data_IF_190373969177
#
_entry.id   IF_190373969177
#
_cell.length_a   1.000
_cell.length_b   1.000
_cell.length_c   1.000
_cell.angle_alpha   90.00
_cell.angle_beta   90.00
_cell.angle_gamma   90.00
#
_symmetry.space_group_name_H-M   'P 1'
#
loop_
_entity.id
_entity.type
_entity.pdbx_description
1 polymer ?
#
# COMPACT_ATOMS: atom_id res chain seq x y z
N UNK A 1 -4.00 8.63 6.64
CA UNK A 1 -4.02 8.36 5.14
C UNK A 1 -2.83 8.00 4.60
N UNK A 2 -2.90 6.49 4.29
CA UNK A 2 -1.72 6.06 4.05
C UNK A 2 -1.70 5.38 2.65
N UNK A 3 -1.20 5.97 1.39
CA UNK A 3 -1.26 5.84 0.39
C UNK A 3 0.57 4.53 0.07
N UNK A 4 -0.13 3.70 0.21
CA UNK A 4 1.16 2.23 -0.37
C UNK A 4 1.20 2.23 -1.71
N UNK A 5 2.09 1.79 -2.36
CA UNK A 5 2.17 0.90 -3.68
C UNK A 5 3.10 -0.24 -3.48
N UNK A 6 2.56 -1.58 -3.52
CA UNK A 6 3.16 -2.76 -2.86
C UNK A 6 3.73 -3.00 -1.93
N UNK A 7 4.70 -3.83 -1.65
CA UNK A 7 5.57 -4.50 -0.34
C UNK A 7 6.47 -3.54 0.30
N UNK A 8 5.95 -2.13 -0.20
CA UNK A 8 7.02 -0.38 0.80
C UNK A 8 6.44 -0.83 2.25
N UNK A 9 4.77 -1.65 2.14
CA UNK A 9 3.68 -1.11 3.61
C UNK A 9 4.36 -1.34 4.80
N UNK A 10 5.98 -1.81 4.72
CA UNK A 10 6.23 -1.52 6.19
C UNK A 10 7.16 0.19 6.10
N UNK A 11 7.09 1.06 5.52
CA UNK A 11 7.78 2.07 5.91
C UNK A 11 6.68 2.90 6.48
N UNK A 12 5.12 2.24 6.30
CA UNK A 12 3.58 2.96 7.10
C UNK A 12 3.77 2.40 8.78
N UNK A 13 4.54 0.85 9.23
CA UNK A 13 4.35 0.13 10.13
C UNK A 13 5.40 1.20 11.11
N UNK A 14 6.69 2.09 11.01
CA UNK A 14 7.26 3.14 11.10
C UNK A 14 6.32 3.95 11.33
N UNK A 15 6.16 4.78 10.96
CA UNK A 15 4.58 5.93 10.73
C UNK A 15 4.02 5.90 11.63
N UNK A 16 2.95 4.92 11.74
CA UNK A 16 1.66 4.65 12.69
C UNK A 16 1.89 4.47 13.98
N UNK A 17 3.57 3.58 14.27
CA UNK A 17 4.43 3.50 15.54
C UNK A 17 4.13 4.94 15.98
N UNK A 18 5.22 5.35 15.52
CA UNK A 18 5.82 7.19 15.97
C UNK A 18 4.01 7.61 15.93
N UNK A 19 3.09 7.84 15.06
CA UNK A 19 2.10 8.70 15.56
C UNK A 19 0.91 8.43 16.19
N UNK A 20 1.33 6.77 16.77
CA UNK A 20 0.28 5.86 17.77
C UNK A 20 0.96 6.68 19.35
N UNK A 21 2.29 6.07 19.33
CA UNK A 21 3.07 6.49 20.79
C UNK A 21 2.93 8.26 20.96
N UNK A 22 2.78 8.91 19.82
CA UNK A 22 2.09 10.33 20.32
C UNK A 22 0.59 10.75 20.68
N UNK A 23 0.31 10.04 20.63
CA UNK A 23 -1.35 9.81 20.65
C UNK A 23 -2.73 10.57 18.96
N UNK A 24 -1.65 10.81 18.13
CA UNK A 24 -2.29 11.25 17.27
C UNK A 24 -2.79 10.04 16.18
N UNK A 25 -2.79 8.88 16.73
CA UNK A 25 -3.47 7.91 15.99
C UNK A 25 -3.66 6.96 17.24
N UNK A 26 -5.19 6.90 17.41
CA UNK A 26 -5.86 5.65 18.31
C UNK A 26 -5.85 4.58 17.81
N UNK A 27 -5.57 3.58 18.04
CA UNK A 27 -5.86 2.32 17.06
C UNK A 27 -7.63 2.07 17.47
N UNK A 28 -8.59 2.10 16.24
CA UNK A 28 -9.60 1.13 16.13
C UNK A 28 -10.70 2.73 16.70
N UNK A 29 -10.00 3.77 17.17
CA UNK A 29 -10.82 5.01 16.75
C UNK A 29 -10.38 6.30 16.20
N UNK A 30 -9.32 6.38 15.75
CA UNK A 30 -9.16 7.11 14.63
C UNK A 30 -9.57 6.79 13.61
N UNK A 31 -10.32 7.52 12.21
CA UNK A 31 -10.74 7.33 11.07
C UNK A 31 -9.07 6.99 10.18
N UNK A 32 -9.12 6.05 9.41
CA UNK A 32 -7.77 5.54 8.59
C UNK A 32 -8.41 5.21 7.25
N UNK A 33 -7.45 5.73 6.66
CA UNK A 33 -8.02 5.45 5.64
C UNK A 33 -6.74 4.85 4.50
N UNK A 34 -6.60 3.64 3.87
CA UNK A 34 -5.59 3.01 3.01
C UNK A 34 -5.74 2.48 1.76
N UNK A 35 -4.45 2.66 0.79
CA UNK A 35 -4.95 2.23 -0.33
C UNK A 35 -3.74 0.95 -0.85
N UNK A 36 -4.40 0.26 -2.05
CA UNK A 36 -2.93 -0.75 -1.81
C UNK A 36 -2.18 -1.55 -0.85
N UNK A 37 -1.06 -1.67 -0.93
CA UNK A 37 -0.47 -2.13 0.29
C UNK A 37 -0.56 -1.64 1.68
N UNK A 38 -1.10 -0.23 1.37
CA UNK A 38 -1.55 0.68 2.57
C UNK A 38 -2.52 0.40 3.33
N UNK A 39 -3.47 -0.62 2.76
CA UNK A 39 -4.98 -1.04 3.45
C UNK A 39 -4.44 -2.19 4.42
N UNK A 40 -3.08 -3.01 3.98
CA UNK A 40 -2.55 -4.18 5.37
C UNK A 40 -1.83 -3.17 5.95
N UNK A 41 -0.96 -2.04 5.50
CA UNK A 41 -0.32 -1.42 6.33
C UNK A 41 -0.96 -0.54 7.45
N UNK A 42 -2.11 -0.31 7.09
CA UNK A 42 -2.84 0.25 8.54
C UNK A 42 -3.59 -0.60 9.45
N UNK A 43 -3.39 -2.05 9.47
CA UNK A 43 -3.79 -3.14 10.14
C UNK A 43 -3.68 -2.75 12.00
N UNK A 44 -2.65 -2.29 12.03
CA UNK A 44 -2.22 -1.61 13.29
C UNK A 44 -3.11 -0.84 13.45
N UNK A 45 -3.09 0.52 12.64
CA UNK A 45 -4.27 1.83 13.46
C UNK A 45 -5.53 1.53 13.11
N UNK A 46 -5.71 -0.15 12.66
CA UNK A 46 -7.45 0.00 12.60
C UNK A 46 -7.29 -1.34 14.14
N UNK A 47 -7.06 -1.42 14.86
CA UNK A 47 -7.17 -2.19 16.18
C UNK A 47 -6.76 -3.07 15.68
N UNK A 48 -6.77 -3.57 14.94
CA UNK A 48 -7.06 -5.42 14.48
C UNK A 48 -5.65 -6.28 14.84
N UNK A 49 -4.32 -5.13 14.91
CA UNK A 49 -3.00 -6.21 15.44
C UNK A 49 -2.22 -5.36 15.85
N UNK A 50 -1.49 -5.63 16.51
CA UNK A 50 0.15 -4.52 17.56
C UNK A 50 0.87 -4.76 16.02
N UNK A 51 1.77 -3.89 16.23
CA UNK A 51 2.89 -3.57 14.97
C UNK A 51 4.16 -4.97 15.17
N UNK A 52 4.45 -5.22 16.31
CA UNK A 52 5.36 -6.35 16.28
C UNK A 52 4.64 -8.02 15.88
N UNK A 53 3.61 -8.40 15.81
CA UNK A 53 3.00 -9.50 15.33
C UNK A 53 2.69 -8.81 13.93
N UNK A 54 2.79 -7.95 13.51
CA UNK A 54 2.29 -7.68 12.16
C UNK A 54 3.83 -7.55 11.83
N UNK A 55 4.88 -7.06 12.26
CA UNK A 55 6.34 -6.95 11.59
C UNK A 55 6.78 -8.39 11.06
N UNK A 56 6.36 -9.57 12.44
CA UNK A 56 6.52 -11.02 12.44
C UNK A 56 6.14 -11.45 11.12
N UNK A 57 4.84 -11.68 11.09
CA UNK A 57 3.91 -11.87 9.65
C UNK A 57 4.23 -11.30 8.33
N UNK A 58 4.42 -10.04 8.65
CA UNK A 58 5.12 -9.43 7.38
C UNK A 58 6.51 -10.14 7.02
N UNK A 59 7.42 -10.03 7.37
CA UNK A 59 8.48 -10.60 7.39
C UNK A 59 8.39 -11.64 6.87
N UNK A 60 7.42 -12.59 7.58
CA UNK A 60 7.52 -14.03 6.82
C UNK A 60 6.48 -14.30 5.35
N UNK A 61 5.35 -13.45 5.12
CA UNK A 61 5.22 -13.37 3.86
C UNK A 61 6.17 -12.60 2.91
N UNK A 62 6.90 -11.24 3.06
CA UNK A 62 8.03 -11.20 2.40
C UNK A 62 8.94 -12.32 1.37
N UNK A 63 9.16 -13.46 2.87
CA UNK A 63 10.38 -14.36 2.44
C UNK A 63 9.49 -15.29 1.61
N UNK A 64 8.31 -15.37 1.94
CA UNK A 64 7.66 -16.36 1.00
C UNK A 64 7.33 -16.04 -0.38
N UNK A 65 7.17 -15.12 -0.75
CA UNK A 65 7.18 -13.94 -2.06
C UNK A 65 8.39 -13.93 -2.90
N UNK A 66 9.21 -14.08 -1.71
CA UNK A 66 11.02 -14.12 -2.55
C UNK A 66 11.51 -15.30 -3.09
N UNK A 67 10.55 -16.62 -2.09
CA UNK A 67 11.06 -17.82 -2.87
C UNK A 67 10.35 -18.39 -3.56
N UNK A 68 9.30 -17.57 -3.93
CA UNK A 68 8.27 -17.83 -5.35
C UNK A 68 8.40 -16.76 -6.20
N UNK A 69 9.12 -16.65 -6.81
CA UNK A 69 9.02 -15.28 -8.12
C UNK A 69 8.37 -14.00 -7.43
N UNK A 70 8.89 -13.47 -6.04
CA UNK A 70 8.30 -11.89 -5.88
C UNK A 70 7.11 -12.39 -5.76
N UNK A 71 6.24 -13.73 -5.50
CA UNK A 71 4.63 -13.43 -5.57
C UNK A 71 4.35 -13.49 -6.81
N UNK A 72 4.71 -13.16 -8.02
CA UNK A 72 4.51 -13.23 -9.12
C UNK A 72 3.30 -14.30 -9.40
N UNK A 73 2.03 -13.92 -9.99
CA UNK A 73 0.26 -14.66 -10.10
C UNK A 73 0.51 -15.50 -8.74
N UNK A 74 0.70 -15.14 -7.87
CA UNK A 74 0.27 -15.85 -6.25
C UNK A 74 0.32 -14.54 -5.38
N UNK A 75 0.35 -13.23 -5.56
CA UNK A 75 0.20 -12.51 -4.46
C UNK A 75 -1.25 -13.03 -3.24
N UNK A 76 -2.20 -12.72 -4.45
CA UNK A 76 -3.90 -12.82 -3.51
C UNK A 76 -3.82 -13.99 -2.58
N UNK A 77 -3.59 -15.16 -3.14
CA UNK A 77 -2.78 -16.10 -1.96
C UNK A 77 -2.22 -16.02 -0.85
N UNK A 78 -1.03 -15.40 -1.30
CA UNK A 78 0.05 -15.04 -0.15
C UNK A 78 -0.67 -14.09 0.75
N UNK A 79 -1.45 -13.18 0.50
CA UNK A 79 -1.90 -11.93 0.60
C UNK A 79 -3.54 -12.60 1.53
N UNK A 80 -4.12 -13.25 1.02
CA UNK A 80 -5.35 -14.50 1.94
C UNK A 80 -4.71 -14.91 3.03
N UNK A 81 -3.21 -15.82 3.10
CA UNK A 81 -2.68 -16.23 4.42
C UNK A 81 -2.44 -15.14 5.27
N UNK A 82 -2.08 -13.67 4.49
CA UNK A 82 -1.68 -12.79 5.85
C UNK A 82 -2.99 -12.01 6.51
N UNK A 83 -4.15 -12.15 5.29
CA UNK A 83 -5.04 -11.60 6.61
C UNK A 83 -5.53 -12.42 6.98
N UNK A 84 -5.65 -13.94 6.98
CA UNK A 84 -6.24 -15.07 7.99
C UNK A 84 -5.64 -15.03 9.42
N UNK A 85 -4.36 -14.34 9.13
CA UNK A 85 -3.31 -14.21 10.25
C UNK A 85 -3.50 -13.23 11.83
N UNK A 86 -3.58 -11.91 10.65
CA UNK A 86 -3.49 -10.72 10.86
C UNK A 86 -5.09 -10.67 11.47
N UNK A 87 -6.06 -10.94 10.74
CA UNK A 87 -8.05 -10.54 11.41
C UNK A 87 -8.39 -11.43 12.47
N UNK A 88 -8.56 -10.28 13.57
CA UNK A 88 -9.01 -11.23 14.61
C UNK A 88 -10.47 -12.25 14.26
N UNK A 89 -10.91 -13.29 15.26
CA UNK A 89 -12.81 -13.62 14.90
C UNK A 89 -13.46 -11.78 14.77
N UNK A 90 -13.08 -10.91 15.75
CA UNK A 90 -14.23 -9.95 15.63
C UNK A 90 -13.49 -8.76 15.07
N UNK A 91 -13.08 -9.12 14.07
CA UNK A 91 -12.21 -7.63 13.33
C UNK A 91 -13.12 -6.49 12.71
N UNK A 92 -14.11 -7.23 12.07
CA UNK A 92 -15.57 -6.51 11.28
C UNK A 92 -15.89 -5.62 12.34
N UNK A 93 -16.36 -6.23 14.12
CA UNK A 93 -16.85 -5.45 15.00
C UNK A 93 -16.40 -4.37 15.10
N UNK A 94 -14.55 -4.25 15.72
CA UNK A 94 -13.16 -3.97 15.86
C UNK A 94 -13.43 -2.31 14.88
N UNK A 95 -13.44 -2.77 13.53
CA UNK A 95 -13.56 -1.53 12.62
C UNK A 95 -14.69 -0.73 12.12
N UNK A 96 -15.86 -1.86 12.83
CA UNK A 96 -17.22 -1.28 12.57
C UNK A 96 -17.31 -0.25 13.72
N UNK A 97 -17.14 -0.39 15.18
CA UNK A 97 -16.82 0.79 16.27
C UNK A 97 -16.84 1.90 16.06
N UNK A 98 -17.89 2.50 15.90
CA UNK A 98 -17.91 3.60 15.07
C UNK A 98 -16.67 5.02 16.32
N UNK A 99 -16.09 5.88 14.80
CA UNK A 99 -15.78 6.59 15.82
C UNK A 99 -17.11 7.96 15.84
N UNK A 100 -16.95 8.61 17.04
CA UNK A 100 -18.00 10.05 17.53
C UNK A 100 -17.51 11.16 16.40
N UNK A 101 -17.69 11.17 15.10
CA UNK A 101 -17.52 12.36 14.53
C UNK A 101 -17.41 13.95 14.83
N UNK A 102 -16.74 14.66 14.48
CA UNK A 102 -16.97 16.01 15.48
C UNK A 102 -18.00 16.92 15.99
N UNK A 103 -18.62 16.45 15.10
CA UNK A 103 -20.87 17.08 15.60
C UNK A 103 -21.35 15.89 16.30
N UNK A 104 -20.53 14.65 16.81
CA UNK A 104 -21.32 13.63 17.41
C UNK A 104 -22.45 12.94 17.20
N UNK A 105 -22.77 12.97 15.48
CA UNK A 105 -23.40 11.93 14.60
C UNK A 105 -22.12 10.60 14.78
N UNK A 106 -23.48 9.88 14.78
CA UNK A 106 -22.62 8.13 15.04
C UNK A 106 -22.80 8.32 13.06
N UNK A 107 -20.85 7.82 12.36
CA UNK A 107 -20.18 7.40 11.59
C UNK A 107 -20.12 6.00 11.23
N UNK A 108 -20.63 5.16 9.97
CA UNK A 108 -20.07 4.17 9.94
C UNK A 108 -18.28 4.22 10.20
N UNK A 109 -17.91 3.15 10.47
CA UNK A 109 -16.53 2.40 10.84
C UNK A 109 -15.33 2.94 10.36
N UNK A 110 -14.43 2.52 11.71
CA UNK A 110 -13.05 3.69 11.11
C UNK A 110 -11.97 3.01 10.28
N UNK A 111 -12.27 2.38 9.78
CA UNK A 111 -11.54 1.43 8.57
C UNK A 111 -12.24 2.09 7.28
N UNK A 112 -11.59 2.64 6.41
CA UNK A 112 -11.65 2.95 4.90
C UNK A 112 -10.91 2.17 4.49
N UNK A 113 -11.32 1.32 3.56
CA UNK A 113 -10.39 0.45 2.61
C UNK A 113 -10.54 1.43 1.16
N UNK A 114 -9.84 1.54 0.14
CA UNK A 114 -10.00 2.06 -0.83
C UNK A 114 -10.02 1.26 -2.04
N UNK A 115 -10.47 1.29 -3.42
CA UNK A 115 -10.84 0.22 -4.36
C UNK A 115 -11.19 1.37 -5.12
N UNK A 116 -11.02 0.63 -6.97
CA UNK A 116 -11.61 1.54 -7.69
C UNK A 116 -12.68 0.21 -8.81
N UNK A 117 -13.90 1.06 -8.92
CA UNK A 117 -14.69 0.39 -9.74
C UNK A 117 -14.69 0.87 -11.63
N UNK A 118 -14.79 0.09 -12.21
CA UNK A 118 -15.19 0.60 -14.02
C UNK A 118 -16.26 1.30 -13.93
N UNK A 119 -16.73 2.69 -14.59
CA UNK A 119 -17.36 3.28 -14.59
C UNK A 119 -17.84 2.78 -16.15
N UNK A 120 -19.38 3.16 -16.65
CA UNK A 120 -19.82 2.60 -18.00
C UNK A 120 -19.14 2.61 -19.23
N UNK A 121 -17.85 3.45 -19.29
CA UNK A 121 -16.82 3.47 -19.97
C UNK A 121 -15.54 2.45 -20.52
N UNK A 122 -16.05 1.58 -18.74
CA UNK A 122 -14.73 1.12 -17.90
C UNK A 122 -13.39 1.51 -17.18
N UNK A 123 -13.57 2.90 -17.10
CA UNK A 123 -12.76 3.56 -16.39
C UNK A 123 -12.51 3.57 -15.10
N UNK A 124 -11.48 2.90 -14.45
CA UNK A 124 -11.82 2.89 -13.11
C UNK A 124 -11.76 4.04 -12.47
N UNK A 125 -13.29 4.58 -11.46
CA UNK A 125 -13.46 5.68 -10.76
C UNK A 125 -13.39 5.29 -9.39
N UNK A 126 -12.94 6.15 -8.04
CA UNK A 126 -12.38 5.48 -7.20
C UNK A 126 -13.71 5.44 -6.14
N UNK A 127 -13.62 4.44 -5.28
CA UNK A 127 -14.75 4.04 -4.21
C UNK A 127 -13.86 3.77 -3.02
N UNK A 128 -14.60 3.65 -2.10
CA UNK A 128 -14.27 3.38 -1.00
C UNK A 128 -15.46 2.45 0.38
N UNK A 129 -15.28 1.42 1.15
CA UNK A 129 -16.35 1.13 1.89
C UNK A 129 -15.15 1.14 3.19
N UNK A 130 -16.23 1.57 4.23
CA UNK A 130 -16.00 1.96 5.40
C UNK A 130 -17.27 0.81 6.63
N UNK A 131 -17.98 -0.09 5.90
CA UNK A 131 -19.13 -0.89 6.54
C UNK A 131 -18.73 -2.16 6.39
N UNK A 132 -18.55 -3.48 7.14
CA UNK A 132 -18.23 -4.92 6.90
C UNK A 132 -19.33 -5.64 7.59
N UNK A 133 -19.70 -6.30 6.80
CA UNK A 133 -20.77 -7.38 7.28
C UNK A 133 -20.37 -8.75 8.16
N UNK A 134 -19.09 -8.69 7.92
CA UNK A 134 -18.56 -9.74 8.84
C UNK A 134 -16.87 -10.23 8.45
N UNK A 135 -16.08 -10.83 9.68
CA UNK A 135 -14.55 -10.81 9.36
C UNK A 135 -14.11 -11.00 7.39
N UNK A 136 -14.92 -12.44 7.15
CA UNK A 136 -14.64 -12.26 5.59
C UNK A 136 -14.87 -11.20 4.76
N UNK A 137 -16.37 -10.57 4.88
CA UNK A 137 -16.33 -9.46 4.25
C UNK A 137 -15.52 -8.46 4.30
N UNK A 138 -15.08 -8.08 5.10
CA UNK A 138 -13.57 -7.37 5.73
C UNK A 138 -12.40 -7.67 4.62
N UNK A 139 -11.81 -9.32 5.26
CA UNK A 139 -10.77 -9.98 4.20
C UNK A 139 -11.20 -9.66 2.68
N UNK A 140 -12.33 -9.56 2.18
CA UNK A 140 -12.37 -9.16 0.73
C UNK A 140 -12.09 -7.81 0.28
N UNK A 141 -13.14 -7.04 1.21
CA UNK A 141 -12.68 -5.74 0.88
C UNK A 141 -10.78 -5.45 1.12
N UNK A 142 -10.49 -5.91 2.01
CA UNK A 142 -8.78 -6.11 2.33
C UNK A 142 -8.10 -6.60 0.72
N UNK A 143 -8.46 -7.95 0.61
CA UNK A 143 -7.81 -8.19 -0.55
C UNK A 143 -7.97 -7.95 -2.00
N UNK A 144 -9.76 -6.60 -2.50
CA UNK A 144 -9.88 -6.32 -3.44
C UNK A 144 -9.30 -4.95 -3.38
N UNK A 145 -8.91 -4.10 -2.42
CA UNK A 145 -8.13 -3.08 -2.48
C UNK A 145 -6.53 -3.53 -2.35
N UNK A 146 -5.94 -4.29 -2.39
CA UNK A 146 -4.65 -4.98 -2.78
C UNK A 146 -4.03 -5.78 -3.72
N UNK A 147 -5.21 -5.76 -4.93
CA UNK A 147 -5.49 -7.31 -6.36
C UNK A 147 -4.53 -6.42 -7.61
N UNK A 148 -3.62 -6.43 -7.35
CA UNK A 148 -2.44 -5.87 -8.28
C UNK A 148 -2.34 -7.28 -9.43
N UNK A 149 -2.48 -6.10 -10.76
CA UNK A 149 -3.18 -7.34 -12.00
C UNK A 149 -1.53 -7.90 -12.22
N UNK A 150 -1.37 -9.09 -12.60
CA UNK A 150 -0.10 -10.75 -12.64
C UNK A 150 0.52 -10.77 -11.75
N UNK A 151 0.58 -9.58 -10.65
CA UNK A 151 0.88 -10.23 -9.20
C UNK A 151 -0.33 -11.14 -8.26
N UNK A 152 -1.14 -10.59 -8.46
CA UNK A 152 -2.35 -11.38 -7.85
C UNK A 152 -3.15 -12.31 -8.56
N UNK A 153 -2.69 -12.02 -10.16
CA UNK A 153 -3.51 -13.53 -10.49
C UNK A 153 -3.53 -13.00 -12.00
N UNK A 154 -4.32 -13.26 -12.95
CA UNK A 154 -4.28 -13.11 -14.28
C UNK A 154 -4.93 -12.21 -14.80
N UNK A 155 -6.42 -12.10 -13.65
CA UNK A 155 -7.17 -10.87 -14.07
C UNK A 155 -6.97 -9.40 -13.63
N UNK A 156 -7.41 -8.86 -14.20
CA UNK A 156 -7.45 -7.43 -14.15
C UNK A 156 -8.09 -6.66 -12.92
N UNK A 157 -9.47 -7.59 -12.60
CA UNK A 157 -10.23 -7.39 -11.23
C UNK A 157 -10.42 -8.45 -10.33
N UNK A 158 -11.48 -8.09 -9.42
CA UNK A 158 -11.86 -9.30 -8.41
C UNK A 158 -13.51 -9.17 -8.79
N UNK A 159 -14.35 -9.93 -7.97
CA UNK A 159 -15.34 -9.33 -7.45
C UNK A 159 -15.32 -8.98 -6.22
N UNK A 160 -15.88 -8.01 -5.48
CA UNK A 160 -16.65 -7.45 -4.49
C UNK A 160 -17.93 -7.16 -4.26
N UNK A 161 -18.70 -7.64 -3.39
CA UNK A 161 -19.68 -7.58 -3.34
C UNK A 161 -20.70 -7.54 -4.48
N UNK A 162 -20.33 -8.44 -5.82
CA UNK A 162 -20.71 -8.66 -6.88
C UNK A 162 -20.18 -7.75 -7.72
N UNK A 163 -19.49 -6.58 -7.92
CA UNK A 163 -19.11 -5.50 -8.41
C UNK A 163 -17.78 -5.97 -8.87
N UNK A 164 -17.12 -5.88 -10.12
CA UNK A 164 -15.80 -5.88 -10.89
C UNK A 164 -15.25 -5.06 -10.17
N UNK A 165 -14.28 -5.13 -9.28
CA UNK A 165 -13.21 -3.98 -8.28
C UNK A 165 -11.76 -4.06 -8.77
N UNK A 166 -10.92 -3.02 -9.23
CA UNK A 166 -9.57 -2.68 -9.14
C UNK A 166 -8.90 -2.85 -7.74
N UNK A 167 -7.54 -2.60 -7.35
CA UNK A 167 -6.73 -2.69 -6.84
C UNK A 167 -7.07 -0.94 -6.62
N UNK A 168 -7.26 -0.33 -5.37
CA UNK A 168 -6.99 0.85 -4.92
C UNK A 168 -6.10 2.01 -5.47
N UNK A 169 -4.68 1.39 -5.94
CA UNK A 169 -3.77 2.49 -6.83
C UNK A 169 -4.41 2.79 -8.43
N UNK A 170 -5.51 2.32 -8.46
CA UNK A 170 -6.14 2.51 -9.66
C UNK A 170 -7.07 3.93 -9.50
N UNK A 171 -7.04 4.26 -8.51
CA UNK A 171 -7.88 5.98 -8.01
C UNK A 171 -7.24 6.54 -8.15
N UNK A 172 -7.52 7.79 -9.14
CA UNK A 172 -6.62 8.80 -9.01
C UNK A 172 -6.68 9.74 -7.58
N UNK A 173 -7.61 10.17 -6.94
CA UNK A 173 -7.58 10.70 -5.67
C UNK A 173 -7.13 9.94 -4.85
N UNK A 174 -7.18 10.44 -3.15
CA UNK A 174 -7.08 9.99 -2.34
C UNK A 174 -7.19 11.06 -0.91
N UNK A 175 -8.95 10.86 -1.09
CA UNK A 175 -9.83 11.75 -0.06
C UNK A 175 -9.21 10.83 1.06
N UNK A 176 -9.08 11.87 2.07
CA UNK A 176 -9.42 11.59 3.52
C UNK A 176 -10.51 11.24 4.03
N UNK A 177 -10.95 10.07 5.16
CA UNK A 177 -12.00 9.93 5.63
C UNK A 177 -12.93 11.09 5.59
N UNK A 178 -14.03 11.17 5.21
CA UNK A 178 -15.46 12.71 5.38
C UNK A 178 -15.18 12.56 6.77
N UNK A 179 -15.51 14.01 6.86
CA UNK A 179 -15.84 14.80 8.33
C UNK A 179 -14.71 14.53 9.25
N UNK A 180 -13.54 14.72 8.79
CA UNK A 180 -12.25 14.79 9.76
C UNK A 180 -12.46 16.67 9.69
N UNK A 181 -11.67 17.17 10.42
CA UNK A 181 -11.37 18.73 10.71
C UNK A 181 -9.80 18.82 10.60
N UNK A 182 -8.82 17.63 10.45
CA UNK A 182 -7.15 16.88 10.04
C UNK A 182 -7.21 15.74 9.30
N UNK A 183 -6.33 16.12 8.42
CA UNK A 183 -6.05 14.72 7.74
C UNK A 183 -4.45 14.43 7.67
N UNK A 184 -3.93 13.92 8.18
CA UNK A 184 -2.51 13.00 8.23
C UNK A 184 -2.31 12.20 7.15
N UNK A 185 -1.51 12.34 5.97
CA UNK A 185 -1.36 11.82 4.52
C UNK A 185 0.32 11.69 5.06
N UNK A 186 0.41 10.12 4.71
CA UNK A 186 1.32 9.47 4.17
C UNK A 186 1.64 8.74 3.32
N UNK A 187 2.60 8.93 2.15
CA UNK A 187 3.27 7.99 1.21
C UNK A 187 4.15 7.10 1.22
N UNK A 188 4.53 5.74 0.75
CA UNK A 188 5.96 5.56 0.37
C UNK A 188 6.27 5.95 -1.26
N UNK A 189 5.75 6.84 -2.00
CA UNK A 189 6.30 7.60 -2.96
C UNK A 189 6.84 8.61 -2.01
N UNK A 190 7.99 9.08 -2.64
CA UNK A 190 8.06 10.53 -3.35
C UNK A 190 7.26 11.52 -4.26
N UNK A 191 7.31 12.39 -4.25
CA UNK A 191 6.82 13.44 -5.29
C UNK A 191 8.06 12.92 -6.65
N UNK A 192 7.22 12.26 -7.83
CA UNK A 192 8.22 11.72 -8.74
C UNK A 192 8.18 13.19 -9.91
N UNK A 193 9.50 13.14 -10.27
CA UNK A 193 9.87 13.81 -11.39
C UNK A 193 10.16 12.76 -12.57
N UNK A 194 9.03 12.76 -13.25
CA UNK A 194 8.97 11.36 -14.96
C UNK A 194 10.05 11.33 -15.72
N UNK A 195 10.34 12.92 -15.80
CA UNK A 195 11.60 13.32 -16.34
C UNK A 195 12.62 12.60 -16.30
N UNK A 196 13.30 13.01 -14.96
CA UNK A 196 14.80 12.57 -14.28
C UNK A 196 14.25 10.87 -13.76
N UNK A 197 13.17 10.64 -14.01
CA UNK A 197 12.81 8.99 -13.84
C UNK A 197 13.36 8.62 -15.48
N UNK A 198 13.15 8.97 -16.30
CA UNK A 198 13.21 8.39 -17.35
C UNK A 198 14.89 8.68 -17.76
N UNK A 199 15.31 9.89 -17.87
CA UNK A 199 16.77 10.18 -17.87
C UNK A 199 17.61 8.86 -17.12
N UNK A 200 17.38 8.84 -16.01
CA UNK A 200 18.03 7.92 -15.69
C UNK A 200 17.80 6.41 -15.64
N UNK A 201 16.99 5.84 -16.54
CA UNK A 201 17.15 4.61 -17.08
C UNK A 201 18.55 4.45 -17.92
N UNK A 202 18.95 5.19 -18.73
CA UNK A 202 20.22 4.88 -19.26
C UNK A 202 21.41 4.88 -18.54
N UNK A 203 21.30 5.34 -17.00
CA UNK A 203 22.71 4.99 -16.27
C UNK A 203 22.88 3.60 -16.01
N UNK A 204 23.95 2.91 -16.03
CA UNK A 204 24.53 1.66 -16.00
C UNK A 204 23.94 1.04 -14.38
N UNK A 205 24.01 2.00 -13.80
CA UNK A 205 23.40 1.09 -12.29
C UNK A 205 22.31 0.91 -12.68
N UNK A 206 21.48 1.77 -12.51
CA UNK A 206 19.65 1.60 -13.10
C UNK A 206 19.39 0.62 -13.75
N UNK A 207 20.31 0.37 -14.71
CA UNK A 207 19.74 -0.98 -15.68
C UNK A 207 20.24 -2.16 -15.49
N UNK A 208 21.54 -2.34 -14.69
CA UNK A 208 21.72 -3.66 -13.33
C UNK A 208 20.42 -3.71 -12.58
N UNK A 209 20.24 -2.96 -11.57
CA UNK A 209 19.47 -2.74 -11.28
C UNK A 209 17.68 -3.39 -11.65
N UNK A 210 17.40 -3.05 -12.37
CA UNK A 210 16.47 -3.30 -13.39
C UNK A 210 16.22 -4.97 -13.89
N UNK A 211 17.68 -5.25 -14.45
CA UNK A 211 17.85 -6.69 -15.14
C UNK A 211 17.46 -7.40 -13.81
N UNK A 212 18.18 -7.66 -12.87
CA UNK A 212 18.36 -8.45 -11.28
C UNK A 212 16.94 -8.65 -11.14
N UNK A 213 15.89 -7.56 -10.93
CA UNK A 213 14.77 -6.95 -10.88
C UNK A 213 13.51 -8.47 -12.11
N UNK A 214 14.25 -7.78 -12.37
CA UNK A 214 13.08 -8.60 -13.77
C UNK A 214 13.62 -10.30 -13.74
N UNK A 215 15.10 -10.75 -13.87
CA UNK A 215 15.35 -12.34 -13.43
C UNK A 215 14.61 -12.56 -12.12
N UNK A 216 14.63 -11.92 -11.10
CA UNK A 216 14.59 -12.38 -9.77
C UNK A 216 12.56 -12.80 -10.09
N UNK A 217 12.06 -12.10 -10.80
CA UNK A 217 10.97 -12.27 -10.51
C UNK A 217 9.86 -12.92 -11.78
N UNK A 218 10.80 -13.29 -12.93
CA UNK A 218 10.42 -13.85 -14.22
C UNK A 218 11.24 -15.61 -13.97
N UNK A 219 12.18 -15.74 -13.17
CA UNK A 219 12.74 -17.18 -12.60
C UNK A 219 13.25 -17.41 -13.71
N UNK A 220 13.45 -18.63 -13.98
CA UNK A 220 14.51 -19.64 -14.85
C UNK A 220 13.87 -19.66 -16.31
N UNK A 221 12.31 -19.45 -16.24
CA UNK A 221 11.51 -20.07 -17.60
C UNK A 221 10.86 -18.64 -17.90
N UNK A 222 11.42 -17.15 -17.88
CA UNK A 222 10.52 -15.75 -18.18
C UNK A 222 9.31 -15.89 -19.29
N UNK A 223 9.63 -16.58 -20.38
CA UNK A 223 8.53 -17.12 -21.21
C UNK A 223 7.23 -17.91 -21.15
N UNK A 224 7.64 -18.96 -20.03
CA UNK A 224 6.69 -19.47 -19.77
C UNK A 224 5.62 -19.00 -18.55
N UNK A 225 6.27 -17.72 -17.61
CA UNK A 225 5.42 -17.39 -16.62
C UNK A 225 5.01 -16.10 -17.58
N UNK A 226 5.32 -14.92 -18.90
CA UNK A 226 4.60 -14.56 -19.85
C UNK A 226 3.38 -15.18 -20.01
N UNK A 227 4.15 -16.19 -20.69
CA UNK A 227 2.62 -17.49 -21.03
C UNK A 227 2.08 -17.31 -20.51
N UNK A 228 1.91 -17.89 -19.21
CA UNK A 228 0.70 -18.47 -18.32
C UNK A 228 0.36 -17.17 -17.41
N UNK A 229 0.83 -15.69 -17.74
CA UNK A 229 0.13 -14.72 -17.21
C UNK A 229 -1.16 -14.48 -18.69
N UNK A 230 -0.31 -14.25 -19.98
CA UNK A 230 -1.17 -13.99 -20.69
C UNK A 230 -1.92 -15.12 -21.79
N UNK A 231 -1.78 -16.45 -21.53
CA UNK A 231 -2.88 -17.11 -22.13
C UNK A 231 -3.76 -18.04 -21.11
N UNK A 232 -3.80 -17.38 -20.54
CA UNK A 232 -4.61 -17.77 -19.08
C UNK A 232 -5.91 -16.61 -18.98
N UNK A 233 -5.03 -15.59 -19.53
CA UNK A 233 -6.23 -14.53 -20.17
C UNK A 233 -6.53 -14.65 -21.33
N UNK A 234 -7.13 -15.93 -21.70
CA UNK A 234 -7.43 -16.34 -23.08
C UNK A 234 -8.96 -15.58 -23.32
N UNK A 235 -9.79 -14.84 -22.51
CA UNK A 235 -10.75 -14.07 -22.31
C UNK A 235 -10.59 -12.50 -22.23
N UNK A 236 -9.40 -12.07 -22.31
CA UNK A 236 -8.77 -10.46 -22.70
C UNK A 236 -7.65 -10.25 -23.12
N UNK A 237 -7.68 -10.04 -24.63
CA UNK A 237 -6.98 -9.63 -25.54
C UNK A 237 -6.30 -8.45 -25.06
N UNK A 238 -5.35 -8.14 -24.04
CA UNK A 238 -5.18 -6.96 -23.70
C UNK A 238 -3.79 -6.54 -24.31
N UNK A 239 -4.26 -5.27 -25.54
CA UNK A 239 -2.65 -4.99 -25.85
C UNK A 239 -1.58 -4.32 -25.68
N UNK A 240 -0.49 -4.62 -25.85
CA UNK A 240 0.86 -4.10 -24.83
C UNK A 240 0.97 -2.38 -24.71
N UNK A 241 0.38 -2.03 -25.47
CA UNK A 241 -0.19 -0.70 -25.07
C UNK A 241 -1.38 -0.24 -24.08
N UNK A 242 -1.92 -0.79 -23.99
CA UNK A 242 -3.20 -0.88 -22.81
C UNK A 242 -1.93 -1.67 -21.87
N UNK A 243 -1.33 -2.51 -21.52
CA UNK A 243 -0.50 -2.70 -20.13
C UNK A 243 -0.08 -1.32 -19.77
N UNK A 244 0.85 -0.37 -21.15
CA UNK A 244 2.37 0.21 -20.89
C UNK A 244 1.04 1.45 -20.06
N UNK A 245 -0.14 2.22 -21.07
CA UNK A 245 -0.81 3.00 -20.83
C UNK A 245 -1.59 2.85 -18.95
N UNK A 246 -2.08 1.51 -19.04
CA UNK A 246 -2.43 1.18 -17.32
C UNK A 246 -1.10 1.53 -16.28
N UNK A 247 0.01 0.93 -16.63
CA UNK A 247 1.46 1.19 -15.88
C UNK A 247 1.63 2.66 -15.77
N UNK A 248 1.57 3.50 -16.62
CA UNK A 248 1.73 5.05 -16.76
C UNK A 248 0.49 5.83 -15.89
N UNK A 249 -0.58 5.22 -16.34
CA UNK A 249 -1.77 5.57 -15.55
C UNK A 249 -1.58 5.09 -14.21
N UNK A 250 -1.36 3.80 -13.81
CA UNK A 250 -0.83 3.46 -12.09
C UNK A 250 -0.14 4.57 -11.97
N UNK A 251 1.30 4.73 -11.89
CA UNK A 251 2.42 5.43 -11.67
C UNK A 251 1.65 6.54 -11.63
N UNK A 252 1.17 7.22 -12.61
CA UNK A 252 0.39 8.69 -12.39
C UNK A 252 -0.22 9.17 -11.31
N UNK A 253 -1.35 7.95 -10.95
CA UNK A 253 -2.40 8.04 -10.01
C UNK A 253 -1.95 8.05 -8.68
N UNK A 254 -0.66 6.95 -8.45
CA UNK A 254 0.69 6.88 -7.67
C UNK A 254 1.29 7.67 -6.79
N UNK A 255 1.61 8.95 -7.60
CA UNK A 255 2.87 10.04 -7.44
C UNK A 255 2.16 10.58 -6.64
N UNK A 256 2.36 10.84 -5.36
CA UNK A 256 1.63 11.58 -3.92
C UNK A 256 1.49 13.26 -4.49
N UNK A 257 0.90 14.08 -4.15
CA UNK A 257 0.91 15.64 -4.52
C UNK A 257 1.63 16.41 -3.71
N UNK A 258 1.59 17.13 -3.77
CA UNK A 258 2.78 18.72 -3.11
C UNK A 258 2.28 18.41 -1.38
N UNK A 259 0.88 18.14 -1.02
CA UNK A 259 0.14 18.11 0.20
C UNK A 259 0.56 17.04 0.95
N UNK A 260 1.08 16.16 1.01
CA UNK A 260 1.82 15.04 1.48
C UNK A 260 2.25 15.09 2.72
N UNK A 261 2.28 14.69 3.53
CA UNK A 261 2.54 15.46 4.97
C UNK A 261 4.00 14.60 5.38
N UNK A 262 3.52 13.22 4.85
CA UNK A 262 5.06 11.91 4.78
C UNK A 262 5.35 11.20 4.21
N UNK A 263 6.61 11.17 3.85
CA UNK A 263 7.16 10.20 2.85
C UNK A 263 8.45 10.18 2.88
N UNK A 264 9.02 9.25 2.34
CA UNK A 264 10.98 8.79 2.00
C UNK A 264 11.12 10.33 1.23
N UNK A 265 12.31 10.36 2.13
CA UNK A 265 13.11 11.65 1.25
C UNK A 265 12.85 13.18 1.79
N UNK A 266 11.44 13.21 2.55
CA UNK A 266 10.83 14.44 2.91
C UNK A 266 11.78 15.39 3.92
N UNK A 267 11.82 14.49 5.11
CA UNK A 267 13.08 15.09 6.07
C UNK A 267 13.91 14.31 6.43
N UNK A 268 14.06 13.20 5.89
CA UNK A 268 15.66 12.28 6.03
C UNK A 268 15.60 11.68 4.73
N UNK A 269 17.08 11.65 4.81
CA UNK A 269 17.49 11.05 3.21
C UNK A 269 17.09 9.48 3.16
N UNK A 270 16.75 9.33 1.92
CA UNK A 270 16.52 7.85 1.67
C UNK A 270 17.74 7.04 1.09
N UNK A 271 17.96 6.03 2.08
CA UNK A 271 19.34 5.22 1.82
C UNK A 271 18.82 4.52 0.59
N UNK A 272 18.03 4.60 -0.35
CA UNK A 272 17.98 4.02 -1.73
C UNK A 272 17.67 5.05 -2.92
N UNK A 273 18.54 4.55 -4.22
CA UNK A 273 18.27 4.88 -4.92
C UNK A 273 16.66 5.00 -5.48
N UNK A 274 16.00 5.76 -6.32
CA UNK A 274 14.75 6.01 -6.34
C UNK A 274 14.67 4.92 -7.17
N UNK A 275 15.07 4.32 -7.97
CA UNK A 275 15.38 2.73 -8.48
C UNK A 275 14.93 1.57 -7.74
N UNK A 276 15.94 1.75 -6.57
CA UNK A 276 15.68 0.42 -5.97
C UNK A 276 14.48 0.83 -4.83
N UNK A 277 14.49 1.85 -4.49
CA UNK A 277 12.92 2.09 -4.22
C UNK A 277 11.54 1.63 -4.59
N UNK A 278 11.95 1.99 -5.96
CA UNK A 278 10.40 1.72 -7.15
C UNK A 278 10.53 0.41 -7.08
N UNK A 279 11.66 -0.51 -7.17
CA UNK A 279 11.27 -2.19 -7.29
C UNK A 279 11.15 -2.95 -6.19
N UNK A 280 11.45 -1.70 -5.00
CA UNK A 280 10.57 -2.54 -4.03
C UNK A 280 9.36 -2.54 -3.43
N UNK A 281 8.45 -1.94 -4.19
CA UNK A 281 6.95 -1.94 -4.58
C UNK A 281 6.67 -3.50 -5.02
N UNK A 282 7.26 -4.03 -6.25
CA UNK A 282 7.29 -5.46 -6.71
C UNK A 282 7.99 -6.78 -5.96
N UNK A 283 9.00 -6.28 -5.58
CA UNK A 283 10.20 -7.18 -5.56
C UNK A 283 10.16 -6.79 -3.58
N UNK A 284 9.82 -7.94 -3.64
CA UNK A 284 9.81 -7.75 -1.40
C UNK A 284 10.84 -7.47 -0.89
N UNK A 285 10.94 -6.50 -0.10
CA UNK A 285 12.30 -6.24 1.03
C UNK A 285 12.89 -7.57 1.59
N UNK A 286 14.29 -7.79 1.63
CA UNK A 286 14.50 -8.82 2.71
C UNK A 286 14.34 -8.17 4.32
N UNK A 287 14.11 -9.66 5.27
CA UNK A 287 13.97 -9.00 6.91
C UNK A 287 14.35 -7.81 7.11
N UNK A 288 15.84 -7.94 6.96
CA UNK A 288 16.86 -7.02 7.03
C UNK A 288 16.63 -5.51 6.53
N UNK A 289 15.88 -5.57 4.95
CA UNK A 289 15.67 -4.32 4.77
C UNK A 289 14.21 -3.64 5.23
N UNK A 290 13.21 -4.49 5.61
CA UNK A 290 12.28 -4.32 6.43
C UNK A 290 12.75 -3.38 7.94
N UNK A 291 13.27 -3.99 8.06
CA UNK A 291 13.80 -2.81 9.64
C UNK A 291 14.26 -1.68 9.41
N UNK A 292 15.33 -1.49 8.25
CA UNK A 292 15.80 -0.19 7.75
C UNK A 292 14.53 0.91 6.97
N UNK A 293 13.71 -0.16 6.25
CA UNK A 293 12.33 0.89 5.81
C UNK A 293 11.51 1.35 7.06
N UNK A 294 11.01 0.55 8.25
CA UNK A 294 10.59 0.83 8.90
C UNK A 294 11.34 1.87 10.47
N UNK A 295 12.51 1.93 10.29
CA UNK A 295 13.23 3.05 10.96
C UNK A 295 12.77 4.34 9.99
N UNK A 296 13.06 4.43 8.52
CA UNK A 296 13.04 5.05 8.13
C UNK A 296 11.23 6.36 7.88
N UNK A 297 10.31 5.18 8.41
CA UNK A 297 9.11 5.62 8.82
C UNK A 297 9.07 6.32 9.72
N UNK A 298 9.66 6.10 11.02
CA UNK A 298 9.66 6.51 12.28
C UNK A 298 10.33 7.58 12.43
N UNK A 299 11.42 7.66 11.60
CA UNK A 299 12.55 9.32 11.32
C UNK A 299 11.78 10.36 11.09
N UNK A 300 11.26 9.59 9.76
CA UNK A 300 10.11 10.70 9.14
C UNK A 300 8.84 11.38 9.64
N UNK A 301 7.70 10.02 10.57
CA UNK A 301 6.95 10.44 10.98
C UNK A 301 7.58 11.83 12.26
N UNK A 302 8.48 11.14 12.73
CA UNK A 302 9.07 12.11 14.16
C UNK A 302 9.52 13.56 13.98
N UNK A 303 10.40 13.73 12.68
CA UNK A 303 11.10 15.15 12.11
C UNK A 303 9.78 15.94 11.47
N UNK A 304 8.11 15.20 10.91
CA UNK A 304 6.93 15.70 10.76
C UNK A 304 6.38 16.06 12.32
N UNK A 305 6.16 15.03 13.34
CA UNK A 305 5.97 15.62 14.34
C UNK A 305 6.49 16.85 15.25
N UNK A 306 8.20 16.74 15.15
CA UNK A 306 8.90 18.00 15.61
C UNK A 306 8.17 19.34 14.54
N UNK A 307 8.13 19.26 13.38
CA UNK A 307 7.50 20.42 12.51
C UNK A 307 6.16 20.99 12.95
N UNK A 308 5.27 19.58 13.56
CA UNK A 308 4.04 20.66 13.92
C UNK A 308 4.08 20.85 15.40
N UNK A 309 5.17 20.88 15.93
CA UNK A 309 5.17 21.12 17.31
C UNK A 309 4.93 20.08 18.12
N UNK A 310 4.89 18.67 17.30
CA UNK A 310 4.56 17.99 18.59
C UNK A 310 5.45 17.34 19.82
N UNK A 311 6.55 17.27 19.43
CA UNK A 311 7.87 17.67 20.18
C UNK A 311 8.57 18.11 19.58
N UNK A 312 9.49 18.60 21.31
CA UNK A 312 10.71 19.19 21.13
C UNK A 312 11.70 19.28 19.88
N UNK A 313 11.96 21.06 19.75
CA UNK A 313 13.22 20.67 18.30
C UNK A 313 14.43 19.89 19.00
N UNK A 314 15.15 19.66 18.14
CA UNK A 314 16.30 18.75 18.07
C UNK A 314 17.67 19.62 18.58
N UNK A 315 17.91 19.38 20.03
CA UNK A 315 18.70 19.81 20.73
C UNK A 315 18.22 20.51 21.98
N UNK A 316 17.17 20.36 22.20
CA UNK A 316 16.51 21.10 23.66
C UNK A 316 16.74 20.19 24.55
N UNK A 317 17.83 20.38 25.34
CA UNK A 317 18.24 19.63 26.59
C UNK A 317 17.06 20.75 27.01
N UNK A 318 16.50 20.59 28.37
CA UNK A 318 15.58 20.63 29.59
C UNK A 318 17.26 20.75 30.42
#
# INVERSE_FOLDING_TARGET
>A
MLKAAGLLLFYFIGVSKVLQQLGVIKPGETRVAGTSGGIIGCAPDFGIVGHDKFLAVGKEFVTRCRAKNNCAGILDSEVSRVVEQLLPPDAANIVSRGARGARGAAVNGTAYILFANPNEKGVPVGNWTNTYDSRDDLAQAIRTGVYLPMWSGPAMTRPFRGVRSYDGGFRRALPCPPNVTFCVTASVLPPLNFRELLDSLNEPYTNRVLRRALSSTLGAHPMAFIQNVMLKNKVTSYKVDEVVLGTVAYLSAVNPGPDVHIYPGKYNKNPYSIWEWLLMMIIPPTPDEIDIIVKMGADDATSWAREQGLLPPTGSRR
#
